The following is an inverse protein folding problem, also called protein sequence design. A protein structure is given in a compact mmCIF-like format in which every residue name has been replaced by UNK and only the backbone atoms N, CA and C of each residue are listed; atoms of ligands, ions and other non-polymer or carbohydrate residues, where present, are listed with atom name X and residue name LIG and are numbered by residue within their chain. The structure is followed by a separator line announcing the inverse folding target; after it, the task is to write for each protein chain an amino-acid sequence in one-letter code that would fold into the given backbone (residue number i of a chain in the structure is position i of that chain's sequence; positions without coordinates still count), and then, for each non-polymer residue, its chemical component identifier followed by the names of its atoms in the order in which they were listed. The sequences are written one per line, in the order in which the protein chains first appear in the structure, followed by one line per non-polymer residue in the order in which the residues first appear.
data_IF_493250259801
#
_entry.id   IF_493250259801
#
_cell.length_a   1.000
_cell.length_b   1.000
_cell.length_c   1.000
_cell.angle_alpha   90.00
_cell.angle_beta   90.00
_cell.angle_gamma   90.00
#
_symmetry.space_group_name_H-M   'P 1'
#
loop_
_entity.id
_entity.type
_entity.pdbx_description
1 polymer ?
#
# COMPACT_ATOMS: atom_id res chain seq x y z
N UNK A 1 -9.49 28.19 -46.36
CA UNK A 1 -10.23 28.35 -45.18
C UNK A 1 -9.07 26.55 -45.14
N UNK A 2 -8.31 26.57 -43.70
CA UNK A 2 -7.85 25.68 -43.19
C UNK A 2 -8.61 24.52 -42.56
N UNK A 3 -8.71 23.53 -43.18
CA UNK A 3 -9.02 22.62 -42.06
C UNK A 3 -8.79 22.11 -41.20
N UNK A 4 -9.14 21.91 -40.00
CA UNK A 4 -9.23 21.33 -38.57
C UNK A 4 -8.61 20.40 -39.36
N UNK A 5 -7.44 19.48 -37.84
CA UNK A 5 -7.28 18.06 -38.19
C UNK A 5 -7.97 17.13 -37.72
N UNK A 6 -8.65 17.44 -36.99
CA UNK A 6 -10.32 16.70 -36.46
C UNK A 6 -11.12 16.21 -37.98
N UNK A 7 -11.07 17.65 -38.64
CA UNK A 7 -11.89 17.65 -40.05
C UNK A 7 -11.32 16.70 -41.17
N UNK A 8 -10.25 16.75 -41.20
CA UNK A 8 -9.24 15.60 -42.30
C UNK A 8 -9.46 14.24 -41.50
N UNK A 9 -8.68 14.21 -40.14
CA UNK A 9 -9.20 12.82 -39.94
C UNK A 9 -10.44 12.04 -40.27
N UNK A 10 -11.48 13.02 -39.98
CA UNK A 10 -12.65 12.08 -40.02
C UNK A 10 -13.32 12.47 -41.69
N UNK A 11 -12.35 12.85 -42.29
CA UNK A 11 -12.60 12.68 -43.65
C UNK A 11 -11.99 11.43 -44.23
N UNK A 12 -10.83 11.33 -43.95
CA UNK A 12 -10.13 9.81 -44.27
C UNK A 12 -10.74 8.77 -43.60
N UNK A 13 -11.27 8.94 -42.65
CA UNK A 13 -12.14 7.80 -41.42
C UNK A 13 -13.30 7.47 -42.66
N UNK A 14 -14.14 8.25 -42.73
CA UNK A 14 -15.02 8.34 -43.67
C UNK A 14 -14.70 7.87 -45.41
N UNK A 15 -13.40 7.86 -45.78
CA UNK A 15 -13.24 6.95 -46.93
C UNK A 15 -13.33 5.69 -46.94
N UNK A 16 -12.71 5.12 -45.72
CA UNK A 16 -12.50 3.56 -45.09
C UNK A 16 -14.54 3.12 -44.73
N UNK A 17 -14.00 1.88 -45.54
CA UNK A 17 -15.12 0.90 -45.15
C UNK A 17 -15.20 0.82 -43.62
N UNK A 18 -16.69 0.55 -43.33
CA UNK A 18 -16.57 0.93 -41.68
C UNK A 18 -15.99 -0.81 -41.35
N UNK A 19 -16.14 -1.94 -41.94
CA UNK A 19 -15.37 -3.16 -41.32
C UNK A 19 -13.74 -2.80 -41.51
N UNK A 20 -13.23 -1.89 -42.21
CA UNK A 20 -11.56 -1.50 -42.20
C UNK A 20 -11.54 -0.40 -41.34
N UNK A 21 -12.17 0.44 -40.28
CA UNK A 21 -12.92 1.31 -39.68
C UNK A 21 -11.59 0.91 -38.17
N UNK A 22 -10.34 -0.01 -38.34
CA UNK A 22 -9.88 -0.74 -37.12
C UNK A 22 -9.31 0.21 -36.07
N UNK A 23 -9.43 0.03 -35.39
CA UNK A 23 -7.90 0.70 -34.34
C UNK A 23 -6.63 0.82 -34.85
N UNK A 24 -6.27 0.39 -35.22
CA UNK A 24 -5.11 0.24 -36.55
C UNK A 24 -4.90 1.16 -37.67
N UNK A 25 -5.94 1.16 -38.60
CA UNK A 25 -6.52 2.16 -39.33
C UNK A 25 -6.31 3.30 -39.10
N UNK A 26 -7.26 3.68 -37.57
CA UNK A 26 -7.48 4.74 -37.29
C UNK A 26 -6.11 5.34 -36.99
N UNK A 27 -5.18 4.74 -36.39
CA UNK A 27 -3.62 4.55 -35.79
C UNK A 27 -3.04 5.35 -36.95
N UNK A 28 -3.02 5.01 -37.90
CA UNK A 28 -1.97 4.48 -39.49
C UNK A 28 -2.27 6.52 -39.92
N UNK A 29 -3.89 6.59 -39.66
CA UNK A 29 -4.15 8.01 -40.18
C UNK A 29 -4.10 8.89 -39.31
N UNK A 30 -4.02 8.72 -37.87
CA UNK A 30 -3.67 9.61 -36.74
C UNK A 30 -1.99 10.25 -36.93
N UNK A 31 -1.35 8.82 -37.11
CA UNK A 31 0.35 9.18 -37.55
C UNK A 31 0.76 9.84 -38.63
N UNK A 32 -0.36 9.61 -39.85
CA UNK A 32 0.06 10.21 -41.16
C UNK A 32 -0.29 12.06 -40.77
N UNK A 33 -1.26 12.54 -40.10
CA UNK A 33 -1.68 13.65 -39.89
C UNK A 33 -1.24 14.52 -38.76
N UNK A 34 -0.44 14.02 -37.65
CA UNK A 34 0.15 14.28 -36.78
C UNK A 34 2.06 13.90 -36.71
N UNK A 35 2.49 12.92 -37.68
CA UNK A 35 3.41 12.28 -37.25
C UNK A 35 3.60 11.30 -37.04
N UNK A 36 4.46 10.24 -37.94
CA UNK A 36 5.66 9.28 -36.81
C UNK A 36 6.67 9.32 -35.74
N UNK A 37 6.92 10.50 -36.14
CA UNK A 37 7.75 10.82 -34.87
C UNK A 37 7.21 10.80 -33.29
N UNK A 38 6.24 10.37 -33.10
CA UNK A 38 5.85 10.96 -31.75
C UNK A 38 5.77 12.17 -30.72
N UNK A 39 6.30 13.09 -31.67
CA UNK A 39 6.52 14.61 -31.39
C UNK A 39 5.25 15.59 -31.66
N UNK A 40 4.07 15.30 -32.02
CA UNK A 40 3.01 15.94 -32.53
C UNK A 40 2.51 17.12 -33.24
N UNK A 41 3.87 16.82 -34.30
CA UNK A 41 3.94 18.17 -34.81
C UNK A 41 3.58 17.57 -36.40
N UNK A 42 1.82 17.58 -36.04
CA UNK A 42 1.15 17.71 -37.48
C UNK A 42 1.64 18.68 -38.52
N UNK A 43 1.29 17.88 -39.73
CA UNK A 43 0.89 18.63 -40.82
C UNK A 43 0.65 19.79 -40.84
N UNK A 44 -0.12 20.40 -40.38
CA UNK A 44 -1.04 21.53 -40.76
C UNK A 44 0.43 22.55 -40.21
N UNK A 45 0.88 22.27 -38.69
CA UNK A 45 1.70 23.19 -38.41
C UNK A 45 3.38 22.83 -39.48
N UNK A 46 3.53 22.02 -40.23
CA UNK A 46 4.62 22.05 -41.01
C UNK A 46 4.23 23.19 -42.53
N UNK A 47 3.28 23.57 -42.37
CA UNK A 47 2.71 24.44 -43.28
C UNK A 47 3.12 25.89 -43.11
N UNK A 48 3.14 26.05 -42.00
CA UNK A 48 3.47 27.60 -41.26
C UNK A 48 4.98 27.48 -40.94
N UNK A 49 5.12 26.76 -40.29
CA UNK A 49 6.64 26.99 -39.43
C UNK A 49 6.94 25.65 -39.80
N UNK A 50 8.64 26.16 -40.37
CA UNK A 50 9.08 24.56 -40.41
C UNK A 50 9.72 24.03 -39.39
N UNK A 51 9.90 22.51 -39.41
CA UNK A 51 10.34 21.83 -38.14
C UNK A 51 11.96 22.15 -37.89
N UNK A 52 12.87 22.92 -38.72
CA UNK A 52 13.88 23.31 -37.59
C UNK A 52 13.51 24.32 -36.90
N UNK A 53 12.63 24.95 -36.92
CA UNK A 53 12.31 26.33 -36.00
C UNK A 53 11.71 25.51 -35.09
N UNK A 54 10.76 24.61 -34.94
CA UNK A 54 10.10 24.28 -33.44
C UNK A 54 11.36 22.84 -32.91
N UNK A 55 11.94 22.21 -33.72
CA UNK A 55 12.85 21.14 -33.01
C UNK A 55 14.36 21.59 -33.80
N UNK A 56 15.26 21.76 -32.65
CA UNK A 56 16.82 22.09 -33.23
C UNK A 56 17.20 21.00 -34.00
N UNK A 57 18.02 21.18 -34.95
CA UNK A 57 18.34 19.99 -35.83
C UNK A 57 19.06 18.95 -35.34
N UNK A 58 19.14 17.97 -35.38
CA UNK A 58 19.49 16.84 -34.73
C UNK A 58 18.19 15.84 -33.62
N UNK A 59 17.35 16.86 -33.28
CA UNK A 59 15.82 16.15 -32.86
C UNK A 59 14.97 14.85 -33.88
N UNK A 60 16.00 14.11 -34.13
CA UNK A 60 15.70 13.29 -34.68
C UNK A 60 14.53 11.81 -33.66
N UNK A 61 13.87 10.92 -33.78
CA UNK A 61 13.15 10.48 -33.02
C UNK A 61 14.07 9.50 -31.92
N UNK A 62 15.16 9.54 -32.31
CA UNK A 62 16.03 8.34 -31.31
C UNK A 62 16.47 8.69 -30.17
N UNK A 63 15.80 9.65 -29.45
CA UNK A 63 16.54 10.28 -28.45
C UNK A 63 15.62 9.88 -26.80
N UNK A 64 14.58 9.16 -27.00
CA UNK A 64 13.42 8.64 -25.99
C UNK A 64 13.27 7.50 -25.44
N UNK A 65 14.05 6.35 -25.99
CA UNK A 65 13.93 4.93 -25.38
C UNK A 65 14.86 5.12 -24.77
N UNK A 66 14.23 5.43 -22.96
CA UNK A 66 14.90 5.43 -22.07
C UNK A 66 16.34 3.77 -21.97
N UNK A 67 17.81 4.20 -21.96
CA UNK A 67 18.56 2.94 -22.09
C UNK A 67 18.31 2.65 -21.41
N UNK A 68 18.19 0.94 -22.22
CA UNK A 68 17.49 0.14 -20.84
C UNK A 68 18.04 -0.29 -19.52
N UNK A 69 19.56 0.48 -19.51
CA UNK A 69 20.40 0.82 -17.83
C UNK A 69 19.44 1.70 -17.28
N UNK A 70 19.10 2.59 -17.90
CA UNK A 70 18.52 3.72 -16.82
C UNK A 70 17.03 3.05 -16.08
N UNK A 71 16.38 2.09 -16.77
CA UNK A 71 15.09 1.12 -16.18
C UNK A 71 15.55 0.41 -15.41
N UNK A 72 16.41 -0.36 -15.42
CA UNK A 72 17.21 -1.25 -15.00
C UNK A 72 17.73 -0.79 -12.98
N UNK A 73 18.29 0.90 -13.86
CA UNK A 73 18.39 1.57 -12.30
C UNK A 73 17.82 1.49 -11.71
N UNK A 74 16.89 2.73 -12.06
CA UNK A 74 15.84 3.08 -11.24
C UNK A 74 15.13 1.14 -10.85
N UNK A 75 14.83 0.43 -11.06
CA UNK A 75 14.15 -0.54 -10.39
C UNK A 75 14.89 -1.42 -9.30
N UNK A 76 16.68 -0.97 -9.22
CA UNK A 76 17.21 -1.57 -8.89
C UNK A 76 17.14 -0.58 -7.13
N UNK A 77 17.23 0.90 -7.43
CA UNK A 77 16.94 1.76 -6.40
C UNK A 77 15.25 1.71 -5.57
N UNK A 78 14.42 2.14 -6.22
CA UNK A 78 12.99 1.26 -5.89
C UNK A 78 13.04 0.37 -4.65
N UNK A 79 13.94 -1.02 -5.43
CA UNK A 79 13.62 -2.04 -4.80
C UNK A 79 14.86 -2.01 -3.34
N UNK A 80 15.75 -1.28 -3.47
CA UNK A 80 16.46 -0.70 -1.99
C UNK A 80 15.75 -0.51 -0.96
N UNK A 81 15.21 0.92 -1.44
CA UNK A 81 14.75 1.38 -0.42
C UNK A 81 13.90 0.97 0.23
N UNK A 82 12.61 0.52 -0.72
CA UNK A 82 11.54 -0.37 -0.45
C UNK A 82 11.51 -1.27 0.74
N UNK A 83 13.36 -1.98 0.49
CA UNK A 83 13.42 -2.81 1.10
C UNK A 83 14.25 -2.45 2.59
N UNK A 84 14.94 -1.56 2.95
CA UNK A 84 14.87 -0.53 3.91
C UNK A 84 13.98 -0.06 4.94
N UNK A 85 13.04 0.38 4.20
CA UNK A 85 11.77 1.13 4.68
C UNK A 85 11.08 0.11 5.25
N UNK A 86 10.91 -1.08 4.99
CA UNK A 86 9.98 -1.76 5.25
C UNK A 86 10.93 -2.61 6.73
N UNK A 87 12.24 -2.83 5.86
CA UNK A 87 13.05 -3.56 7.16
C UNK A 87 12.59 -2.41 8.97
N UNK A 88 12.89 -1.09 8.56
CA UNK A 88 12.51 0.01 10.10
C UNK A 88 11.45 0.02 9.85
N UNK A 89 10.57 -0.10 9.18
CA UNK A 89 9.18 -0.09 10.21
C UNK A 89 9.02 -1.20 10.80
N UNK A 90 9.34 -2.46 10.16
CA UNK A 90 9.13 -3.72 11.22
C UNK A 90 10.04 -3.34 12.67
N UNK A 91 11.18 -3.37 12.71
CA UNK A 91 12.35 -3.03 13.59
C UNK A 91 11.49 -2.23 14.28
N UNK A 92 11.23 -0.69 13.82
CA UNK A 92 10.29 0.52 14.99
C UNK A 92 9.44 -0.36 15.94
N UNK A 93 8.52 -1.31 14.84
CA UNK A 93 7.18 -2.12 15.83
C UNK A 93 7.18 -2.61 16.42
N UNK A 94 8.60 -3.66 16.14
CA UNK A 94 8.76 -4.46 16.83
C UNK A 94 9.44 -4.18 18.34
N UNK A 95 10.14 -3.12 18.17
CA UNK A 95 10.49 -2.20 19.47
C UNK A 95 9.35 -1.44 20.14
N UNK A 96 8.84 -0.87 19.48
CA UNK A 96 7.58 -0.16 20.66
C UNK A 96 6.66 -1.28 21.09
N UNK A 97 6.12 -2.67 19.87
CA UNK A 97 5.77 -3.74 21.10
C UNK A 97 6.30 -4.08 22.01
N UNK A 98 8.00 -4.21 22.24
CA UNK A 98 8.41 -5.29 23.17
C UNK A 98 8.37 -3.69 24.02
N UNK A 99 8.56 -2.81 23.76
CA UNK A 99 8.43 -1.31 25.21
C UNK A 99 7.07 -1.35 25.86
N UNK A 100 6.13 -1.29 25.27
CA UNK A 100 4.77 -1.49 25.85
C UNK A 100 4.77 -2.87 27.15
N UNK A 101 4.95 -4.35 26.01
CA UNK A 101 5.04 -5.12 27.10
C UNK A 101 5.96 -4.95 28.72
N UNK A 102 7.28 -4.32 28.24
CA UNK A 102 7.56 -4.03 29.36
C UNK A 102 7.23 -3.14 30.45
N UNK A 103 6.89 -2.26 29.98
CA UNK A 103 5.82 -1.21 30.73
C UNK A 103 4.65 -1.87 31.39
N UNK A 104 3.97 -2.16 30.89
CA UNK A 104 2.92 -3.14 31.34
C UNK A 104 3.36 -4.22 32.47
N UNK A 105 3.98 -4.82 32.31
CA UNK A 105 4.88 -5.84 32.97
C UNK A 105 5.46 -4.89 34.37
N UNK A 106 5.96 -4.13 34.03
CA UNK A 106 6.24 -2.78 35.32
C UNK A 106 5.31 -2.49 36.18
N UNK A 107 4.18 -1.72 35.40
CA UNK A 107 2.95 -1.78 35.83
C UNK A 107 2.01 -2.44 36.51
N UNK A 108 2.44 -3.79 36.12
CA UNK A 108 1.90 -5.00 37.00
C UNK A 108 2.43 -5.66 38.56
N UNK A 109 3.64 -5.20 38.27
CA UNK A 109 4.76 -5.18 39.28
C UNK A 109 4.58 -4.66 40.70
N UNK A 110 4.58 -3.15 40.21
CA UNK A 110 4.41 -2.03 40.72
C UNK A 110 3.10 -2.48 41.91
N UNK A 111 2.09 -1.98 41.00
CA UNK A 111 0.62 -3.03 41.57
C UNK A 111 0.95 -3.86 42.67
N UNK A 112 1.33 -4.83 42.63
CA UNK A 112 1.33 -6.20 43.84
C UNK A 112 2.60 -5.44 44.73
N UNK A 113 3.32 -4.28 44.26
CA UNK A 113 4.32 -4.07 45.42
C UNK A 113 3.67 -3.14 46.17
N UNK A 114 2.17 -2.65 45.45
CA UNK A 114 1.77 -1.40 46.03
C UNK A 114 0.59 -2.00 47.60
N UNK A 115 0.00 -3.23 47.72
CA UNK A 115 -0.18 -3.54 48.83
C UNK A 115 0.08 -3.71 49.80
N UNK A 116 -0.17 -2.60 50.69
CA UNK A 116 0.72 -2.44 52.05
C UNK A 116 -0.51 -3.74 52.72
N UNK A 117 0.43 -4.42 53.62
CA UNK A 117 0.53 -5.42 54.25
C UNK A 117 -0.07 -4.67 55.98
N UNK A 118 -0.21 -3.33 55.93
CA UNK A 118 -0.61 -2.58 57.32
C UNK A 118 -1.80 -1.63 57.14
N UNK A 119 -2.52 -2.81 56.81
CA UNK A 119 -4.18 -2.08 56.89
C UNK A 119 -4.49 -2.79 58.29
N UNK A 120 -4.07 -2.06 59.16
CA UNK A 120 -4.81 -2.45 61.11
C UNK A 120 -5.92 -2.68 60.85
N UNK A 121 -5.65 -4.01 61.99
CA UNK A 121 -6.49 -4.29 63.00
C UNK A 121 -7.25 -3.05 63.52
N UNK A 122 -8.67 -3.11 63.11
CA UNK A 122 -9.65 -2.09 63.95
C UNK A 122 -10.07 -3.32 65.00
N UNK A 123 -10.55 -3.41 65.99
CA UNK A 123 -10.83 -4.37 66.74
C UNK A 123 -12.02 -3.14 67.45
N UNK A 124 -12.66 -3.63 67.25
CA UNK A 124 -14.15 -2.39 68.22
C UNK A 124 -15.30 -3.57 68.12
N UNK A 125 -15.59 -4.42 68.60
CA UNK A 125 -16.95 -4.92 69.26
C UNK A 125 -18.05 -5.31 68.38
N UNK A 126 -18.87 -6.63 68.14
CA UNK A 126 -20.07 -6.83 67.85
C UNK A 126 -20.42 -8.29 67.90
N UNK A 127 -20.04 -8.76 69.25
CA UNK A 127 -20.45 -9.88 70.11
C UNK A 127 -21.78 -9.92 70.12
N UNK A 128 -22.67 -10.61 69.67
CA UNK A 128 -23.81 -11.45 70.17
C UNK A 128 -24.03 -13.07 69.22
N UNK A 129 -24.51 -13.68 69.63
CA UNK A 129 -24.64 -15.19 69.61
C UNK A 129 -26.01 -15.19 68.49
N UNK A 130 -26.45 -16.12 67.84
CA UNK A 130 -26.90 -17.11 68.22
C UNK A 130 -26.79 -18.63 67.58
N UNK A 131 -26.54 -19.65 68.22
CA UNK A 131 -26.55 -21.29 68.01
C UNK A 131 -27.92 -21.92 66.54
N UNK A 132 -27.49 -22.79 65.98
CA UNK A 132 -28.30 -23.58 65.77
C UNK A 132 -27.41 -24.17 63.90
N UNK A 133 -27.58 -25.37 63.18
CA UNK A 133 -27.50 -26.70 63.83
C UNK A 133 -27.41 -27.52 62.81
N UNK A 134 -27.00 -28.86 62.70
CA UNK A 134 -26.89 -30.21 61.94
C UNK A 134 -27.32 -29.73 60.50
N UNK A 135 -26.24 -30.40 59.34
CA UNK A 135 -25.37 -32.00 59.44
C UNK A 135 -25.14 -32.18 58.67
N UNK A 136 -24.08 -32.97 58.30
CA UNK A 136 -23.66 -33.53 57.90
C UNK A 136 -24.14 -33.97 56.03
N UNK A 137 -22.53 -34.06 55.16
CA UNK A 137 -22.62 -34.98 54.26
C UNK A 137 -23.10 -34.78 53.09
N UNK A 138 -21.74 -35.42 52.14
CA UNK A 138 -21.08 -36.53 52.02
C UNK A 138 -19.96 -35.88 50.21
N UNK A 139 -18.52 -35.74 50.43
CA UNK A 139 -18.01 -35.58 49.17
C UNK A 139 -17.33 -36.94 48.45
N UNK A 140 -18.22 -37.05 47.24
CA UNK A 140 -17.12 -38.08 46.52
C UNK A 140 -16.54 -37.23 45.06
N UNK A 141 -14.97 -37.11 45.34
CA UNK A 141 -14.43 -37.21 44.53
C UNK A 141 -13.96 -38.17 43.85
N UNK A 142 -14.25 -39.02 42.85
CA UNK A 142 -13.22 -39.66 42.42
C UNK A 142 -12.81 -39.29 41.22
N UNK A 143 -11.56 -39.46 40.90
CA UNK A 143 -10.61 -39.09 39.45
C UNK A 143 -10.72 -40.18 38.44
N UNK A 144 -10.81 -39.41 37.28
CA UNK A 144 -10.68 -40.33 36.34
C UNK A 144 -9.36 -41.54 35.76
N UNK A 145 -9.91 -42.74 35.20
CA UNK A 145 -9.34 -43.81 34.68
C UNK A 145 -8.23 -43.43 33.58
N UNK A 146 -6.83 -43.78 33.44
CA UNK A 146 -6.01 -43.42 32.49
C UNK A 146 -6.25 -44.33 31.33
N UNK A 147 -6.32 -43.50 30.13
CA UNK A 147 -6.15 -44.52 28.92
C UNK A 147 -5.09 -45.67 29.00
N UNK A 148 -4.73 -46.48 28.49
CA UNK A 148 -3.21 -47.24 28.16
C UNK A 148 -3.72 -48.12 27.20
N UNK A 149 -3.47 -48.42 25.89
CA UNK A 149 -3.58 -49.02 25.14
C UNK A 149 -4.22 -50.59 24.70
#
# INVERSE_FOLDING_TARGET
MSYSIQDEFNRQLSMLPEDCRTLEARNAILHELIGHDGYGYCRTYRRTVPRRVVYKDGAGPSQLTPQPSTIVQITQHVRAELRDELREELRAEFSTHLQQMRAEMMAFVSQRASVDPNRQVLDASSGHRAFRESAEDEDPYTPPPEDQV
#
